data_IF_847233054056
#
_entry.id   IF_847233054056
#
_cell.length_a   1.000
_cell.length_b   1.000
_cell.length_c   1.000
_cell.angle_alpha   90.00
_cell.angle_beta   90.00
_cell.angle_gamma   90.00
#
_symmetry.space_group_name_H-M   'P 1'
#
loop_
_entity.id
_entity.type
_entity.pdbx_description
1 polymer ?
#
# COMPACT_ATOMS: atom_id res chain seq x y z
N UNK A 1 3.52 17.37 -18.13
CA UNK A 1 2.68 16.88 -17.56
C UNK A 1 2.26 17.29 -16.21
N UNK A 2 1.41 17.60 -15.54
CA UNK A 2 1.14 17.26 -14.03
C UNK A 2 2.09 17.32 -13.55
N UNK A 3 2.98 17.40 -12.61
CA UNK A 3 3.87 16.74 -11.94
C UNK A 3 3.14 15.66 -10.79
N UNK A 4 1.77 16.01 -10.41
CA UNK A 4 0.50 14.75 -9.66
C UNK A 4 0.40 13.73 -10.66
N UNK A 5 0.24 13.94 -11.97
CA UNK A 5 -0.04 12.78 -12.46
C UNK A 5 1.31 11.66 -12.65
N UNK A 6 2.45 12.41 -12.86
CA UNK A 6 3.17 11.59 -12.50
C UNK A 6 3.65 11.27 -11.10
N UNK A 7 3.72 11.87 -10.28
CA UNK A 7 3.25 11.22 -9.01
C UNK A 7 3.00 9.99 -8.55
N UNK A 8 1.49 10.33 -9.01
CA UNK A 8 0.63 9.34 -8.93
C UNK A 8 0.72 8.05 -9.90
N UNK A 9 1.17 8.13 -10.97
CA UNK A 9 1.31 7.00 -11.77
C UNK A 9 2.31 5.81 -11.48
N UNK A 10 3.94 6.83 -10.87
CA UNK A 10 4.48 6.33 -9.98
C UNK A 10 4.02 5.55 -8.33
N UNK A 11 2.98 6.33 -7.62
CA UNK A 11 2.44 5.48 -6.29
C UNK A 11 1.57 4.26 -7.25
N UNK A 12 0.89 4.66 -7.71
CA UNK A 12 0.11 3.32 -8.05
C UNK A 12 0.80 2.38 -8.31
N UNK A 13 1.76 2.22 -9.34
CA UNK A 13 2.79 1.52 -10.17
C UNK A 13 3.60 0.49 -9.10
N UNK A 14 4.10 1.31 -7.98
CA UNK A 14 4.63 0.83 -6.92
C UNK A 14 3.92 -0.03 -5.97
N UNK A 15 2.29 0.75 -5.65
CA UNK A 15 1.83 -0.29 -4.96
C UNK A 15 0.94 -1.81 -5.33
N UNK A 16 0.86 -1.21 -6.63
CA UNK A 16 0.16 -2.71 -7.79
C UNK A 16 1.26 -3.87 -8.04
N UNK A 17 2.70 -3.58 -7.98
CA UNK A 17 3.93 -4.36 -7.61
C UNK A 17 4.03 -4.65 -6.70
N UNK A 18 3.99 -4.27 -5.35
CA UNK A 18 3.62 -4.86 -3.99
C UNK A 18 2.83 -5.77 -4.24
N UNK A 19 1.51 -5.08 -4.13
CA UNK A 19 0.19 -5.88 -4.22
C UNK A 19 0.12 -7.53 -4.99
N UNK A 20 1.24 -7.47 -6.19
CA UNK A 20 1.12 -8.55 -7.01
C UNK A 20 2.13 -9.37 -6.32
N UNK A 21 3.63 -8.73 -6.07
CA UNK A 21 4.31 -9.93 -5.22
C UNK A 21 3.85 -10.46 -3.11
N UNK A 22 2.92 -10.13 -3.01
CA UNK A 22 1.95 -10.20 -1.72
C UNK A 22 1.08 -12.01 -2.43
N UNK A 23 0.46 -11.26 -3.60
CA UNK A 23 -0.59 -12.29 -3.73
C UNK A 23 0.31 -12.98 -4.59
N UNK A 24 1.42 -13.07 -4.89
CA UNK A 24 1.99 -14.37 -5.27
C UNK A 24 2.52 -15.32 -4.25
N UNK A 25 3.28 -14.52 -3.26
CA UNK A 25 3.11 -15.57 -2.01
C UNK A 25 2.75 -15.69 -1.06
N UNK A 26 1.36 -15.05 -0.55
CA UNK A 26 0.67 -15.22 0.02
C UNK A 26 -0.57 -14.59 -0.18
N UNK A 27 -1.64 -15.63 -1.15
CA UNK A 27 -3.01 -14.93 -1.34
C UNK A 27 -3.76 -14.47 -0.09
N UNK A 28 -3.91 -15.20 0.99
CA UNK A 28 -4.89 -15.13 1.81
C UNK A 28 -4.64 -13.68 2.62
N UNK A 29 -3.43 -13.54 2.63
CA UNK A 29 -3.29 -12.01 3.66
C UNK A 29 -3.37 -11.27 2.78
N UNK A 30 -2.82 -11.61 1.46
CA UNK A 30 -3.31 -10.23 0.30
C UNK A 30 -4.64 -9.69 0.52
N UNK A 31 -5.59 -10.83 0.30
CA UNK A 31 -6.72 -10.44 0.21
C UNK A 31 -7.11 -9.62 1.34
N UNK A 32 -7.21 -9.46 2.91
CA UNK A 32 -6.96 -9.46 3.78
C UNK A 32 -6.60 -7.07 3.87
N UNK A 33 -5.63 -7.50 3.24
CA UNK A 33 -4.40 -5.91 3.42
C UNK A 33 -4.89 -5.18 2.40
N UNK A 34 -5.43 -5.75 0.95
CA UNK A 34 -5.64 -5.13 -0.01
C UNK A 34 -6.91 -4.92 -0.19
N UNK A 35 -7.67 -5.93 0.59
CA UNK A 35 -9.07 -5.64 0.18
C UNK A 35 -9.80 -6.32 -1.58
N UNK A 36 -9.12 -7.27 -1.34
CA UNK A 36 -9.32 -7.79 -2.98
C UNK A 36 -9.87 -9.20 -3.01
N UNK A 37 -11.16 -9.55 -3.54
CA UNK A 37 -11.47 -11.19 -3.81
C UNK A 37 -10.44 -12.02 -4.32
N UNK A 38 -10.51 -12.95 -4.35
CA UNK A 38 -10.22 -13.97 -5.47
C UNK A 38 -9.65 -14.20 -6.43
N UNK A 39 -10.79 -13.85 -7.30
CA UNK A 39 -10.43 -13.59 -9.05
C UNK A 39 -9.47 -12.57 -9.02
N UNK A 40 -9.77 -11.15 -8.56
CA UNK A 40 -8.77 -10.18 -8.18
C UNK A 40 -7.17 -10.10 -7.98
N UNK A 41 -6.81 -11.02 -6.72
CA UNK A 41 -5.85 -12.10 -6.54
C UNK A 41 -5.26 -12.27 -7.72
N UNK A 42 -5.85 -13.61 -7.99
CA UNK A 42 -5.42 -14.71 -9.26
C UNK A 42 -4.99 -13.38 -10.43
N UNK A 43 -5.53 -12.84 -10.79
CA UNK A 43 -5.28 -11.64 -11.88
C UNK A 43 -4.54 -11.03 -11.62
N UNK A 44 -4.21 -10.43 -10.28
CA UNK A 44 -3.39 -9.99 -10.13
C UNK A 44 -1.77 -10.41 -10.36
N UNK A 45 -1.64 -11.83 -10.03
CA UNK A 45 -0.35 -12.85 -9.43
C UNK A 45 0.20 -12.80 -11.18
N UNK A 46 -0.79 -13.16 -11.79
CA UNK A 46 -0.57 -13.38 -13.32
C UNK A 46 0.08 -12.36 -14.32
N UNK A 47 -0.09 -10.56 -13.58
CA UNK A 47 -0.04 -9.37 -14.56
C UNK A 47 1.81 -9.50 -14.58
N UNK A 48 2.09 -9.18 -16.03
CA UNK A 48 3.00 -8.53 -16.43
C UNK A 48 3.37 -7.29 -15.83
N UNK A 49 4.86 -6.94 -15.86
CA UNK A 49 5.45 -5.57 -15.75
C UNK A 49 4.27 -4.36 -16.40
N UNK A 50 4.01 -4.59 -17.67
CA UNK A 50 3.51 -3.55 -18.99
C UNK A 50 2.07 -3.98 -18.37
N UNK A 51 1.52 -4.49 -18.32
CA UNK A 51 0.28 -4.38 -17.65
C UNK A 51 -0.36 -3.95 -16.07
N UNK A 52 0.60 -3.95 -15.56
CA UNK A 52 0.82 -2.98 -14.17
C UNK A 52 1.37 -1.69 -14.72
N UNK A 53 2.04 -1.24 -15.36
CA UNK A 53 2.12 0.10 -15.90
C UNK A 53 1.01 0.62 -16.18
N UNK A 54 0.05 -0.06 -17.40
CA UNK A 54 -0.67 0.08 -18.08
C UNK A 54 -1.83 0.83 -16.82
N UNK A 55 -1.62 -0.06 -16.09
CA UNK A 55 -2.58 0.10 -14.76
C UNK A 55 -2.57 1.38 -14.03
N UNK A 56 -1.32 1.64 -14.02
CA UNK A 56 -0.46 2.43 -12.82
C UNK A 56 -0.80 3.97 -13.84
N UNK A 57 -0.92 4.10 -14.97
CA UNK A 57 -1.10 5.43 -16.02
C UNK A 57 -2.26 5.96 -15.68
N UNK A 58 -3.07 6.22 -14.20
CA UNK A 58 -4.21 6.76 -14.09
C UNK A 58 -4.30 8.58 -13.37
N UNK A 59 -4.90 9.68 -13.66
CA UNK A 59 -4.92 10.09 -12.95
C UNK A 59 -5.73 10.16 -11.63
N UNK A 60 -5.71 9.09 -11.18
CA UNK A 60 -6.54 8.94 -9.78
C UNK A 60 -5.34 7.63 -9.13
N UNK A 61 -5.44 8.12 -7.97
CA UNK A 61 -4.66 7.40 -6.82
C UNK A 61 -5.23 5.83 -6.87
N UNK A 62 -4.92 4.25 -7.24
CA UNK A 62 -5.69 3.50 -7.36
C UNK A 62 -5.15 2.39 -6.13
N UNK A 63 -4.68 3.13 -4.72
CA UNK A 63 -5.04 2.81 -4.01
C UNK A 63 -6.15 2.72 -2.64
N UNK A 64 -6.31 1.94 -2.08
CA UNK A 64 -7.43 2.06 -1.16
C UNK A 64 -6.80 1.97 0.18
N UNK A 65 -7.14 2.82 0.65
CA UNK A 65 -6.94 2.95 2.45
C UNK A 65 -7.97 1.69 2.64
N UNK A 66 -8.02 0.61 3.31
CA UNK A 66 -9.32 -0.14 3.87
C UNK A 66 -9.57 0.86 4.95
N UNK A 67 -10.73 0.73 5.67
CA UNK A 67 -11.54 1.14 6.27
C UNK A 67 -10.70 0.23 7.68
N UNK A 68 -10.16 1.25 8.22
CA UNK A 68 -9.83 1.04 9.41
C UNK A 68 -10.86 0.97 10.75
N UNK A 69 -11.33 -0.69 10.85
CA UNK A 69 -11.99 -0.76 11.84
C UNK A 69 -11.30 -1.18 13.07
N UNK A 70 -11.68 -0.06 13.78
CA UNK A 70 -10.99 -0.05 15.51
C UNK A 70 -11.41 -1.17 15.84
N UNK A 71 -11.15 -2.06 16.08
CA UNK A 71 -12.01 -3.40 17.25
C UNK A 71 -12.78 -2.68 18.54
N UNK A 72 -13.91 -3.44 18.68
CA UNK A 72 -14.34 -2.92 19.32
C UNK A 72 -13.60 -3.69 21.34
N UNK A 73 -13.23 -2.58 21.84
CA UNK A 73 -12.16 -2.27 23.12
C UNK A 73 -10.80 -2.15 22.62
N UNK A 74 -10.11 -1.80 21.34
CA UNK A 74 -8.75 -0.81 21.72
C UNK A 74 -9.32 0.80 21.57
N UNK A 75 -8.61 1.02 22.12
CA UNK A 75 -9.11 3.03 22.44
C UNK A 75 -8.66 3.38 21.20
N UNK A 76 -8.94 4.48 20.76
CA UNK A 76 -8.74 5.32 19.78
C UNK A 76 -7.75 5.64 19.56
N UNK A 77 -6.53 6.44 20.70
CA UNK A 77 -5.44 6.62 20.54
C UNK A 77 -4.28 5.46 20.66
N UNK A 78 -4.57 4.39 21.33
CA UNK A 78 -3.91 2.81 21.14
C UNK A 78 -3.42 2.33 19.55
N UNK A 79 -4.81 2.49 19.05
CA UNK A 79 -4.96 2.21 17.76
C UNK A 79 -4.30 3.45 16.51
N UNK A 80 -4.45 4.50 16.90
CA UNK A 80 -3.86 5.52 15.71
C UNK A 80 -2.27 5.51 16.23
N UNK A 81 -1.59 4.96 16.96
CA UNK A 81 0.00 4.50 17.04
C UNK A 81 0.09 3.45 16.57
N UNK A 82 -0.73 2.58 16.02
CA UNK A 82 -0.47 1.35 15.26
C UNK A 82 -0.25 1.28 13.80
N UNK A 83 -0.88 2.74 13.29
CA UNK A 83 -1.46 3.21 12.11
C UNK A 83 -0.38 4.66 11.91
N UNK A 84 0.04 5.03 12.97
CA UNK A 84 0.95 6.05 12.09
C UNK A 84 2.43 5.02 11.74
N UNK A 85 2.70 5.62 10.47
CA UNK A 85 3.70 5.13 10.41
C UNK A 85 5.22 5.45 11.28
N UNK A 86 6.10 4.28 11.34
CA UNK A 86 6.89 4.14 12.17
C UNK A 86 8.02 4.96 11.89
N UNK A 87 7.85 6.42 11.65
CA UNK A 87 9.21 7.13 11.15
C UNK A 87 10.18 7.28 12.56
N UNK A 88 10.74 6.21 12.49
CA UNK A 88 11.88 6.28 13.70
C UNK A 88 12.39 7.78 12.85
N UNK A 89 12.11 8.52 14.67
CA UNK A 89 13.15 9.60 14.12
C UNK A 89 14.55 8.59 14.28
N UNK A 90 15.61 8.83 13.91
CA UNK A 90 16.93 8.25 13.85
C UNK A 90 17.32 9.77 14.69
N UNK A 91 17.59 9.18 16.12
CA UNK A 91 17.74 9.78 16.95
C UNK A 91 19.48 10.15 16.47
N UNK A 92 19.95 11.10 15.75
CA UNK A 92 20.95 11.35 15.52
C UNK A 92 21.71 11.84 16.72
N UNK A 93 22.10 11.17 17.48
CA UNK A 93 23.11 11.02 18.79
C UNK A 93 24.66 12.18 18.49
N UNK A 94 24.38 12.89 17.84
CA UNK A 94 25.27 13.73 17.20
C UNK A 94 25.09 15.33 17.59
N UNK A 95 25.04 15.19 18.81
CA UNK A 95 24.81 16.72 19.59
C UNK A 95 25.85 16.63 20.91
N UNK A 96 26.88 16.98 21.13
CA UNK A 96 27.64 17.40 21.96
C UNK A 96 28.31 15.89 22.71
N UNK A 97 29.69 16.16 22.49
CA UNK A 97 31.17 16.74 23.26
C UNK A 97 32.29 16.35 22.35
#
# INVERSE_FOLDING_TARGET
MSTLDEDLSRLNFEYLMLARECARSNPAETAWRFGLDKNHIEKLADMTLEQLRDQAESSRAVIRLLPIFVPNGVSMGAYVDLLQPLVSERSDENSAI
#
